data_IF_282523012884
#
_entry.id   IF_282523012884
#
_cell.length_a   1.000
_cell.length_b   1.000
_cell.length_c   1.000
_cell.angle_alpha   90.00
_cell.angle_beta   90.00
_cell.angle_gamma   90.00
#
_symmetry.space_group_name_H-M   'P 1'
#
loop_
_entity.id
_entity.type
_entity.pdbx_description
1 polymer ?
#
# COMPACT_ATOMS: atom_id res chain seq x y z
N UNK A 1 3.11 14.33 15.05
CA UNK A 1 1.47 13.50 14.49
C UNK A 1 2.41 12.48 12.90
N UNK A 2 1.83 11.61 13.27
CA UNK A 2 2.40 10.75 11.70
C UNK A 2 1.36 11.04 11.07
N UNK A 3 1.09 10.85 9.54
CA UNK A 3 0.47 10.86 8.87
C UNK A 3 0.15 9.80 7.58
N UNK A 4 -0.43 8.87 7.60
CA UNK A 4 -0.59 8.11 6.39
C UNK A 4 -1.58 8.27 5.23
N UNK A 5 -2.08 8.50 3.69
CA UNK A 5 -2.93 8.29 3.18
C UNK A 5 -2.45 7.06 1.86
N UNK A 6 -4.14 6.57 2.16
CA UNK A 6 -4.00 5.30 1.45
C UNK A 6 -5.14 5.13 -0.03
N UNK A 7 -4.21 4.02 -0.84
CA UNK A 7 -5.70 3.56 -1.67
C UNK A 7 -5.38 4.66 -2.86
N UNK A 8 -3.85 4.98 -3.06
CA UNK A 8 -3.31 5.64 -4.07
C UNK A 8 -3.42 5.40 -5.42
N UNK A 9 -4.13 5.39 -6.47
CA UNK A 9 -4.54 4.76 -7.65
C UNK A 9 -4.44 5.72 -9.17
N UNK A 10 -4.59 6.97 -9.07
CA UNK A 10 -4.03 8.10 -9.81
C UNK A 10 -3.14 8.82 -10.22
N UNK A 11 -2.41 8.79 -11.15
CA UNK A 11 -1.28 9.43 -11.05
C UNK A 11 -0.79 10.97 -10.33
N UNK A 12 -2.02 11.25 -10.97
CA UNK A 12 -1.99 13.06 -10.78
C UNK A 12 -2.47 13.19 -9.47
N UNK A 13 -2.82 12.18 -8.62
CA UNK A 13 -2.97 12.37 -7.38
C UNK A 13 -2.42 11.98 -6.71
N UNK A 14 -1.72 11.11 -6.96
CA UNK A 14 -0.23 10.61 -6.07
C UNK A 14 0.76 11.80 -5.96
N UNK A 15 1.10 12.49 -7.39
CA UNK A 15 1.79 13.74 -7.14
C UNK A 15 1.09 14.94 -6.30
N UNK A 16 0.02 15.38 -6.44
CA UNK A 16 -0.50 16.34 -5.40
C UNK A 16 -0.29 16.18 -4.13
N UNK A 17 -0.71 14.98 -3.96
CA UNK A 17 -1.04 14.50 -2.33
C UNK A 17 0.51 14.21 -2.00
N UNK A 18 1.51 13.83 -2.96
CA UNK A 18 2.94 13.69 -2.24
C UNK A 18 3.33 14.74 -2.18
N UNK A 19 2.84 16.26 -2.77
CA UNK A 19 3.34 17.30 -2.66
C UNK A 19 2.92 18.06 -1.56
N UNK A 20 1.86 17.52 -0.79
CA UNK A 20 1.18 18.15 0.80
C UNK A 20 2.21 17.13 1.58
N UNK A 21 3.54 16.15 1.59
CA UNK A 21 4.45 15.73 2.36
C UNK A 21 3.59 14.67 3.32
N UNK A 22 2.73 13.70 3.33
CA UNK A 22 2.64 13.16 4.55
C UNK A 22 3.72 12.13 4.62
N UNK A 23 3.64 11.41 5.67
CA UNK A 23 4.90 10.31 6.43
C UNK A 23 5.26 9.63 5.70
N UNK A 24 3.62 8.83 5.06
CA UNK A 24 3.43 7.25 4.07
C UNK A 24 2.18 7.75 3.14
N UNK A 25 2.95 6.73 2.49
CA UNK A 25 1.83 6.60 1.30
C UNK A 25 1.44 5.25 1.05
N UNK A 26 -0.34 4.54 0.95
CA UNK A 26 -0.28 3.03 0.61
C UNK A 26 -0.29 2.86 -0.37
N UNK A 27 0.00 1.96 -1.28
CA UNK A 27 -0.44 1.12 -2.17
C UNK A 27 -1.05 0.04 -2.14
N UNK A 28 -2.45 -0.27 -2.92
CA UNK A 28 -2.85 -1.61 -2.63
C UNK A 28 -2.78 -2.63 -3.71
N UNK A 29 -1.84 -3.70 -3.30
CA UNK A 29 -1.35 -4.70 -4.01
C UNK A 29 -1.53 -6.14 -3.99
N UNK A 30 -3.22 -5.67 -3.88
CA UNK A 30 -4.01 -7.53 -3.87
C UNK A 30 -5.03 -7.10 -4.99
N UNK A 31 -5.37 -7.61 -6.10
CA UNK A 31 -5.79 -7.23 -7.92
C UNK A 31 -7.43 -7.46 -7.10
N UNK A 32 -8.12 -8.16 -5.65
CA UNK A 32 -9.41 -7.88 -5.90
C UNK A 32 -9.46 -6.26 -5.25
N UNK A 33 -8.88 -5.62 -5.11
CA UNK A 33 -9.66 -4.25 -4.61
C UNK A 33 -9.54 -3.24 -5.65
N UNK A 34 -10.62 -2.57 -5.57
CA UNK A 34 -11.08 -1.50 -6.21
C UNK A 34 -10.12 -0.34 -6.39
N UNK A 35 -9.34 -0.19 -5.18
CA UNK A 35 -7.85 0.31 -5.51
C UNK A 35 -6.41 -0.24 -5.89
N UNK A 36 -6.39 -1.44 -6.49
CA UNK A 36 -5.45 -2.03 -6.82
C UNK A 36 -4.27 -1.27 -7.74
N UNK A 37 -3.14 -1.25 -7.01
CA UNK A 37 -2.44 0.07 -7.44
C UNK A 37 -1.72 -0.52 -8.87
N UNK A 38 -1.31 -1.74 -8.83
CA UNK A 38 -0.22 -2.42 -9.60
C UNK A 38 -0.79 -2.91 -10.67
N UNK A 39 -1.65 -1.81 -11.20
CA UNK A 39 -2.01 -1.46 -13.11
C UNK A 39 -1.84 -0.10 -13.01
N UNK A 40 -1.53 0.67 -12.31
CA UNK A 40 -1.58 1.90 -12.18
C UNK A 40 -0.09 2.48 -11.78
N UNK A 41 0.43 2.08 -11.05
CA UNK A 41 1.77 2.46 -10.25
C UNK A 41 3.16 1.64 -11.16
N UNK A 42 4.17 2.51 -11.36
CA UNK A 42 5.53 1.82 -11.86
C UNK A 42 6.66 2.84 -10.71
N UNK A 43 7.99 2.46 -10.99
CA UNK A 43 9.12 2.60 -10.41
C UNK A 43 8.81 4.28 -10.74
N UNK A 44 9.06 4.25 -11.86
CA UNK A 44 9.02 5.92 -12.70
C UNK A 44 8.34 7.26 -11.32
N UNK A 45 6.60 6.56 -11.56
CA UNK A 45 6.38 7.32 -10.08
C UNK A 45 6.24 6.93 -8.85
N UNK A 46 6.61 6.30 -8.50
CA UNK A 46 7.06 5.98 -6.85
C UNK A 46 8.37 6.60 -6.53
N UNK A 47 9.47 6.78 -7.21
CA UNK A 47 10.71 7.35 -7.22
C UNK A 47 10.77 8.79 -6.75
N UNK A 48 9.48 9.43 -7.47
CA UNK A 48 9.27 10.78 -6.81
C UNK A 48 8.38 11.15 -5.72
N UNK A 49 8.19 10.06 -5.66
CA UNK A 49 6.95 10.28 -3.90
C UNK A 49 8.61 10.75 -2.92
N UNK A 50 8.31 11.96 -2.53
CA UNK A 50 8.73 12.35 -0.89
C UNK A 50 8.06 11.58 -0.02
N UNK A 51 8.66 10.67 0.75
CA UNK A 51 7.81 9.88 1.95
C UNK A 51 8.33 8.14 1.82
N UNK A 52 7.64 7.64 2.70
CA UNK A 52 7.58 6.32 3.06
C UNK A 52 6.76 5.51 2.08
N UNK A 53 6.55 4.74 1.12
CA UNK A 53 6.06 4.07 0.66
C UNK A 53 5.10 2.61 0.91
N UNK A 54 4.21 2.35 1.54
CA UNK A 54 3.86 1.64 2.15
C UNK A 54 3.45 0.20 0.86
N UNK A 55 3.16 -0.78 1.40
CA UNK A 55 2.57 -1.66 0.19
C UNK A 55 1.18 -2.59 1.20
N UNK A 56 0.30 -2.39 0.78
CA UNK A 56 -0.75 -3.43 1.28
C UNK A 56 -1.54 -4.45 0.62
N UNK A 57 -1.23 -5.38 1.73
CA UNK A 57 -1.37 -7.05 1.24
C UNK A 57 -3.04 -7.74 1.96
N UNK A 58 -3.61 -8.24 0.68
CA UNK A 58 -4.39 -9.06 1.66
C UNK A 58 -3.89 -10.44 1.57
N UNK A 59 -4.23 -11.41 2.69
CA UNK A 59 -3.70 -12.51 2.63
C UNK A 59 -2.56 -12.91 2.01
N UNK A 60 -1.56 -12.73 1.29
CA UNK A 60 -0.61 -12.81 0.53
C UNK A 60 0.49 -13.73 1.23
N UNK A 61 1.23 -14.49 0.39
CA UNK A 61 2.19 -14.99 1.31
C UNK A 61 3.40 -14.44 1.15
N UNK A 62 4.51 -14.62 1.51
CA UNK A 62 5.45 -14.05 1.94
C UNK A 62 6.67 -13.50 0.87
N UNK A 63 6.66 -14.67 -0.09
CA UNK A 63 7.35 -14.97 -1.57
C UNK A 63 6.68 -13.45 -2.12
N UNK A 64 5.32 -13.42 -2.43
CA UNK A 64 4.65 -12.50 -3.45
C UNK A 64 4.66 -10.98 -2.51
N UNK A 65 5.20 -10.72 -1.41
CA UNK A 65 5.16 -9.74 -0.24
C UNK A 65 6.23 -9.11 -1.12
N UNK A 66 7.38 -9.82 -0.69
CA UNK A 66 8.88 -9.27 -0.76
C UNK A 66 8.98 -9.43 -2.05
N UNK A 67 8.57 -9.85 -3.58
CA UNK A 67 8.75 -9.51 -4.85
C UNK A 67 8.20 -8.19 -4.93
N UNK A 68 7.05 -7.70 -5.04
CA UNK A 68 6.32 -6.51 -4.87
C UNK A 68 7.15 -5.73 -4.07
N UNK A 69 7.97 -5.90 -2.70
CA UNK A 69 8.42 -4.79 -1.96
C UNK A 69 9.60 -4.51 -2.72
N UNK A 70 10.55 -5.53 -3.34
CA UNK A 70 11.58 -5.44 -4.52
C UNK A 70 11.28 -4.92 -5.66
N UNK A 71 10.08 -5.12 -6.27
CA UNK A 71 9.67 -4.45 -7.78
C UNK A 71 9.03 -3.25 -7.64
N UNK A 72 8.74 -2.50 -6.56
CA UNK A 72 8.13 -1.29 -5.96
C UNK A 72 9.30 -0.17 -5.49
N UNK A 73 10.13 -0.83 -5.00
CA UNK A 73 11.23 -0.05 -3.81
C UNK A 73 10.18 0.50 -2.23
N UNK A 74 9.74 -0.33 -2.24
CA UNK A 74 8.90 -0.60 -1.16
C UNK A 74 9.64 -0.19 0.32
N UNK A 75 8.99 1.20 1.36
CA UNK A 75 9.96 1.11 2.91
C UNK A 75 9.32 -0.10 3.74
N UNK A 76 7.77 -0.17 3.39
CA UNK A 76 7.01 -1.05 4.64
C UNK A 76 6.10 -1.67 3.63
N UNK A 77 5.78 -2.77 4.51
CA UNK A 77 4.21 -3.52 4.38
C UNK A 77 3.58 -2.97 5.59
N UNK A 78 2.09 -3.15 5.30
CA UNK A 78 0.96 -3.51 5.78
C UNK A 78 -0.10 -4.62 5.74
N UNK A 79 -0.12 -5.47 6.37
CA UNK A 79 -0.83 -6.67 6.22
C UNK A 79 -2.09 -6.77 6.72
N UNK A 80 -3.33 -6.97 5.94
CA UNK A 80 -4.36 -6.92 6.22
C UNK A 80 -5.26 -8.90 6.17
N UNK A 81 -4.98 -9.33 7.21
CA UNK A 81 -5.70 -10.45 7.55
C UNK A 81 -7.63 -10.16 7.41
N UNK A 82 -7.79 -11.01 6.07
CA UNK A 82 -9.30 -11.01 6.23
C UNK A 82 -9.80 -12.20 7.14
N UNK A 83 -9.25 -12.89 7.59
CA UNK A 83 -9.62 -13.87 8.60
C UNK A 83 -10.88 -13.32 9.10
N UNK A 84 -11.97 -14.33 9.38
CA UNK A 84 -12.84 -14.16 9.97
C UNK A 84 -12.80 -13.65 11.28
N UNK A 85 -13.08 -12.26 11.74
CA UNK A 85 -12.96 -11.97 13.27
C UNK A 85 -13.82 -12.94 13.80
N UNK A 86 -13.09 -13.92 14.59
CA UNK A 86 -13.53 -15.14 15.51
C UNK A 86 -14.19 -14.08 16.44
N UNK A 87 -15.33 -13.71 16.78
CA UNK A 87 -15.66 -13.52 18.10
C UNK A 87 -15.53 -14.37 18.95
N UNK A 88 -14.68 -14.25 19.98
CA UNK A 88 -14.86 -15.32 21.43
C UNK A 88 -15.97 -14.55 22.55
N UNK A 89 -16.59 -14.88 22.96
CA UNK A 89 -17.29 -14.26 24.50
C UNK A 89 -17.33 -15.27 25.60
N UNK A 90 -16.86 -14.61 26.60
CA UNK A 90 -16.99 -15.55 28.04
C UNK A 90 -18.07 -15.68 28.15
N UNK A 91 -18.35 -17.19 28.23
CA UNK A 91 -19.71 -17.54 29.06
C UNK A 91 -19.29 -17.06 30.37
#
# INVERSE_FOLDING_TARGET
MLIKVCGMIHPDNIHQIAGLHPDFMGFELFPSSPRYAGNSINLSILEKIPGKKIGVFLNENLETIIGNVCKYDLDGVQIHSADKVKWYRCQ
#
